data_IF_619171812971
#
_entry.id   IF_619171812971
#
_cell.length_a   1.000
_cell.length_b   1.000
_cell.length_c   1.000
_cell.angle_alpha   90.00
_cell.angle_beta   90.00
_cell.angle_gamma   90.00
#
_symmetry.space_group_name_H-M   'P 1'
#
loop_
_entity.id
_entity.type
_entity.pdbx_description
1 polymer ?
#
# COMPACT_ATOMS: atom_id res chain seq x y z
N UNK A 1 -48.03 -11.29 10.81
CA UNK A 1 -46.69 -10.85 11.11
C UNK A 1 -46.07 -9.82 10.11
N UNK A 2 -45.62 -8.77 11.38
CA UNK A 2 -45.97 -7.42 10.30
C UNK A 2 -43.61 -7.60 10.28
N UNK A 3 -43.49 -6.81 8.89
CA UNK A 3 -41.99 -7.39 8.76
C UNK A 3 -41.72 -5.72 8.98
N UNK A 4 -40.84 -5.66 9.95
CA UNK A 4 -39.74 -4.65 9.87
C UNK A 4 -38.63 -4.17 8.56
N UNK A 5 -39.06 -3.05 7.81
CA UNK A 5 -38.24 -3.11 6.92
C UNK A 5 -36.80 -2.18 7.69
N UNK A 6 -35.74 -2.15 7.74
CA UNK A 6 -34.80 -1.23 8.15
C UNK A 6 -34.55 -0.22 7.15
N UNK A 7 -34.72 0.33 7.10
CA UNK A 7 -34.38 1.72 5.97
C UNK A 7 -33.15 2.26 6.89
N UNK A 8 -31.57 1.74 6.36
CA UNK A 8 -30.88 2.65 6.13
C UNK A 8 -30.97 3.95 5.15
N UNK A 9 -31.02 5.16 6.09
CA UNK A 9 -30.86 6.54 6.06
C UNK A 9 -29.53 6.76 5.33
N UNK A 10 -29.12 6.73 4.37
CA UNK A 10 -27.99 7.12 3.80
C UNK A 10 -28.18 8.99 3.68
N UNK A 11 -28.13 9.90 4.70
CA UNK A 11 -28.36 11.35 4.25
C UNK A 11 -27.12 11.65 3.05
N UNK A 12 -26.89 11.19 2.28
CA UNK A 12 -26.40 12.24 1.48
C UNK A 12 -26.35 13.62 1.43
N UNK A 13 -25.96 14.18 2.01
CA UNK A 13 -25.58 15.88 1.70
C UNK A 13 -24.84 15.84 0.38
N UNK A 14 -26.20 16.02 -0.89
CA UNK A 14 -26.06 16.92 -1.99
C UNK A 14 -25.75 18.13 -1.75
N UNK A 15 -24.79 18.88 -1.29
CA UNK A 15 -23.82 20.54 -1.54
C UNK A 15 -23.49 20.17 -2.78
N UNK A 16 -23.77 20.34 -3.73
CA UNK A 16 -24.21 20.89 -5.47
C UNK A 16 -24.16 22.24 -5.16
N UNK A 17 -22.90 22.71 -4.95
CA UNK A 17 -22.64 24.86 -4.38
C UNK A 17 -20.81 24.58 -4.50
N UNK A 18 -20.30 25.05 -5.00
CA UNK A 18 -18.74 24.97 -4.92
C UNK A 18 -18.45 26.18 -3.41
N UNK A 19 -18.93 26.44 -2.71
CA UNK A 19 -18.25 26.40 -1.96
C UNK A 19 -16.92 26.50 -1.67
N UNK A 20 -16.46 27.50 -2.20
CA UNK A 20 -14.93 28.27 -1.99
C UNK A 20 -15.55 28.41 -0.29
N UNK A 21 -14.95 27.90 0.93
CA UNK A 21 -14.75 28.48 2.04
C UNK A 21 -13.94 29.56 1.79
N UNK A 22 -14.20 30.53 2.36
CA UNK A 22 -12.91 31.58 2.96
C UNK A 22 -11.99 31.09 3.62
N UNK A 23 -10.77 31.21 2.67
CA UNK A 23 -9.64 30.54 3.32
C UNK A 23 -9.36 31.15 4.41
N UNK A 24 -9.81 30.57 5.88
CA UNK A 24 -9.96 31.24 7.21
C UNK A 24 -8.00 30.63 7.43
N UNK A 25 -7.92 32.84 7.70
CA UNK A 25 -6.58 32.87 7.86
C UNK A 25 -5.95 32.44 8.79
N UNK A 26 -6.53 31.85 10.09
CA UNK A 26 -6.64 30.50 10.95
C UNK A 26 -6.06 29.28 10.31
N UNK A 27 -6.42 28.55 9.43
CA UNK A 27 -6.27 27.44 9.00
C UNK A 27 -4.68 27.70 8.17
N UNK A 28 -4.90 28.53 7.52
CA UNK A 28 -3.27 29.14 7.38
C UNK A 28 -1.93 29.01 8.13
N UNK A 29 -2.46 29.51 9.26
CA UNK A 29 -1.82 29.86 10.45
C UNK A 29 -1.29 28.77 11.18
N UNK A 30 -2.02 27.72 10.93
CA UNK A 30 -1.92 26.19 11.83
C UNK A 30 -0.82 25.71 10.69
N UNK A 31 -1.20 25.60 9.33
CA UNK A 31 -0.04 25.03 8.79
C UNK A 31 0.84 25.81 8.82
N UNK A 32 1.56 26.71 8.82
CA UNK A 32 2.87 28.03 8.78
C UNK A 32 3.45 27.47 10.69
N UNK A 33 2.62 27.50 11.15
CA UNK A 33 3.17 27.41 12.42
C UNK A 33 3.90 25.63 12.19
N UNK A 34 2.81 24.86 11.84
CA UNK A 34 3.67 23.10 11.89
C UNK A 34 4.23 23.26 10.91
N UNK A 35 4.71 23.87 9.90
CA UNK A 35 5.78 23.41 8.94
C UNK A 35 6.88 24.16 9.96
N UNK A 36 7.23 25.29 10.21
CA UNK A 36 7.64 25.96 10.77
C UNK A 36 8.44 25.04 12.27
N UNK A 37 7.39 24.60 13.03
CA UNK A 37 8.15 23.75 14.13
C UNK A 37 8.69 21.93 13.61
N UNK A 38 8.08 21.79 12.45
CA UNK A 38 8.74 20.39 11.32
C UNK A 38 10.58 20.93 11.67
N UNK A 39 10.60 22.30 10.45
CA UNK A 39 11.63 22.77 10.26
C UNK A 39 12.80 22.84 11.29
N UNK A 40 12.45 23.48 12.20
CA UNK A 40 13.17 23.51 13.74
C UNK A 40 13.15 22.46 14.58
N UNK A 41 12.90 21.58 14.45
CA UNK A 41 12.46 20.37 15.00
C UNK A 41 11.68 20.37 16.62
N UNK A 42 11.15 21.50 16.77
CA UNK A 42 10.46 21.88 18.15
C UNK A 42 9.31 21.66 18.36
N UNK A 43 8.23 20.90 17.34
CA UNK A 43 7.35 19.77 17.48
C UNK A 43 7.37 18.79 18.88
N UNK A 44 6.15 19.43 19.88
CA UNK A 44 6.31 18.57 20.92
C UNK A 44 4.98 17.52 20.94
N UNK A 45 5.55 16.36 22.22
CA UNK A 45 4.27 14.97 21.85
C UNK A 45 3.37 15.79 22.36
N UNK A 46 3.00 17.12 23.28
CA UNK A 46 2.00 17.45 24.07
C UNK A 46 0.92 17.84 22.66
N UNK A 47 1.27 17.91 21.31
CA UNK A 47 0.45 18.91 20.00
C UNK A 47 0.25 17.25 19.25
N UNK A 48 0.35 16.15 19.50
CA UNK A 48 -0.22 14.87 19.17
C UNK A 48 -1.74 14.28 19.99
N UNK A 49 -2.70 14.33 19.18
CA UNK A 49 -4.18 13.52 19.61
C UNK A 49 -4.51 13.06 18.56
N UNK A 50 -4.62 11.90 18.79
CA UNK A 50 -4.74 10.58 17.70
C UNK A 50 -6.44 10.97 17.24
N UNK A 51 -6.38 10.60 16.03
CA UNK A 51 -7.46 10.63 15.22
C UNK A 51 -7.54 9.45 14.50
N UNK A 52 -9.16 8.82 14.51
CA UNK A 52 -9.87 7.63 13.44
C UNK A 52 -9.10 6.56 13.89
N UNK A 53 -8.93 6.19 15.37
CA UNK A 53 -7.93 5.23 15.82
C UNK A 53 -6.79 5.34 15.82
N UNK A 54 -5.72 5.98 14.88
CA UNK A 54 -4.61 6.33 15.01
C UNK A 54 -3.64 5.78 16.07
N UNK A 55 -2.58 4.96 15.88
CA UNK A 55 -2.11 4.94 17.18
C UNK A 55 -1.15 5.98 17.79
N UNK A 56 -0.71 6.35 18.55
CA UNK A 56 0.10 7.46 19.24
C UNK A 56 1.60 7.27 19.03
N UNK A 57 2.26 5.80 19.08
CA UNK A 57 3.60 5.87 18.84
C UNK A 57 3.81 6.27 17.13
N UNK A 58 2.88 5.53 16.19
CA UNK A 58 3.16 5.72 15.11
C UNK A 58 3.00 7.08 14.71
N UNK A 59 2.28 7.94 14.95
CA UNK A 59 2.19 9.20 14.95
C UNK A 59 3.28 10.08 15.31
N UNK A 60 3.76 9.78 16.13
CA UNK A 60 5.39 9.63 16.65
C UNK A 60 6.21 9.73 15.70
N UNK A 61 6.36 8.36 15.19
CA UNK A 61 7.11 8.14 14.32
C UNK A 61 6.94 8.60 12.91
N UNK A 62 5.45 8.85 12.57
CA UNK A 62 5.55 9.94 11.20
C UNK A 62 6.29 10.88 11.35
N UNK A 63 6.07 11.79 12.64
CA UNK A 63 6.27 12.95 12.75
C UNK A 63 7.95 12.89 12.73
N UNK A 64 8.26 12.27 13.33
CA UNK A 64 10.01 11.92 13.15
C UNK A 64 10.60 11.90 11.82
N UNK A 65 10.15 11.03 11.34
CA UNK A 65 10.39 11.18 9.63
C UNK A 65 9.93 12.11 9.10
N UNK A 66 8.86 12.97 9.22
CA UNK A 66 8.52 14.30 8.47
C UNK A 66 10.01 15.45 8.82
N UNK A 67 10.49 15.24 10.03
CA UNK A 67 10.90 16.37 10.61
C UNK A 67 12.33 15.72 10.24
N UNK A 68 13.06 14.64 10.01
CA UNK A 68 14.01 14.37 9.27
C UNK A 68 13.88 14.79 7.46
N UNK A 69 13.24 14.43 7.43
CA UNK A 69 12.88 14.67 5.89
C UNK A 69 13.15 16.21 5.24
N UNK A 70 12.25 16.72 6.51
CA UNK A 70 12.91 18.19 6.18
C UNK A 70 14.15 18.70 6.70
N UNK A 71 14.49 18.33 7.10
CA UNK A 71 16.01 18.59 7.69
C UNK A 71 17.16 18.51 6.25
N UNK A 72 17.00 17.06 5.97
CA UNK A 72 17.94 16.03 5.03
C UNK A 72 17.62 16.51 3.74
N UNK A 73 16.57 16.77 3.27
CA UNK A 73 16.31 16.63 1.19
C UNK A 73 15.35 18.40 1.15
N UNK A 74 14.96 19.20 2.19
CA UNK A 74 14.14 19.95 1.18
C UNK A 74 12.90 19.72 0.32
N UNK A 75 12.26 18.45 1.41
CA UNK A 75 11.41 17.47 0.55
C UNK A 75 10.43 18.34 0.87
N UNK A 76 10.24 19.47 1.51
CA UNK A 76 9.06 20.80 1.07
C UNK A 76 9.06 21.63 0.86
N UNK A 77 9.48 21.59 -0.45
CA UNK A 77 9.51 22.54 -1.66
C UNK A 77 8.27 23.13 -1.67
N UNK A 78 6.99 22.02 -1.76
CA UNK A 78 5.49 22.40 -2.15
C UNK A 78 4.98 22.79 -0.93
N UNK A 79 5.07 22.73 0.08
CA UNK A 79 4.44 22.74 0.92
C UNK A 79 4.21 24.08 1.55
N UNK A 80 4.72 25.41 0.72
CA UNK A 80 4.11 26.71 1.34
C UNK A 80 2.54 26.74 0.18
N UNK A 81 2.09 26.16 -0.18
CA UNK A 81 0.78 26.40 -0.48
C UNK A 81 -0.32 25.28 -0.60
N UNK A 82 -0.35 24.61 0.68
CA UNK A 82 -1.63 23.06 0.48
C UNK A 82 -2.90 23.49 0.21
N UNK A 83 -3.42 22.94 -0.22
CA UNK A 83 -4.75 22.33 -0.17
C UNK A 83 -5.32 22.55 1.11
N UNK A 84 -6.40 23.27 1.53
CA UNK A 84 -7.19 23.57 3.19
C UNK A 84 -8.13 23.19 2.79
N UNK A 85 -8.71 22.08 3.73
CA UNK A 85 -10.03 21.47 3.87
C UNK A 85 -10.96 21.64 5.50
N UNK A 86 -11.48 22.41 5.61
CA UNK A 86 -11.93 22.56 6.96
C UNK A 86 -12.99 21.40 6.87
N UNK A 87 -13.05 21.03 7.92
CA UNK A 87 -14.58 20.10 8.47
C UNK A 87 -14.39 20.51 9.79
N UNK A 88 -15.73 20.93 10.32
CA UNK A 88 -16.43 21.24 11.71
C UNK A 88 -15.04 21.67 12.66
N UNK A 89 -14.54 21.22 13.54
CA UNK A 89 -13.26 20.92 14.35
C UNK A 89 -11.98 20.70 14.15
N UNK A 90 -11.82 19.98 12.34
CA UNK A 90 -10.73 19.70 12.12
C UNK A 90 -10.91 20.88 10.81
N UNK A 91 -9.36 20.32 10.58
CA UNK A 91 -8.90 20.99 9.33
C UNK A 91 -7.57 19.64 8.25
N UNK A 92 -8.07 19.78 7.19
CA UNK A 92 -7.11 18.50 6.39
C UNK A 92 -6.56 19.53 5.16
N UNK A 93 -5.00 19.43 5.63
CA UNK A 93 -4.06 19.85 4.63
C UNK A 93 -3.17 18.73 3.55
N UNK A 94 -3.67 19.08 2.62
CA UNK A 94 -3.26 18.15 1.32
C UNK A 94 -2.07 18.55 0.64
N UNK A 95 -0.92 17.87 0.63
CA UNK A 95 0.55 18.04 0.54
C UNK A 95 1.01 16.89 -0.44
N UNK A 96 1.89 17.86 -0.98
CA UNK A 96 2.93 16.65 -2.11
C UNK A 96 4.31 16.41 -1.36
N UNK A 97 3.96 15.17 -0.70
CA UNK A 97 5.19 14.45 -0.29
C UNK A 97 6.37 14.05 -1.06
N UNK A 98 7.64 14.24 -2.00
CA UNK A 98 8.33 13.31 -2.11
C UNK A 98 9.22 12.21 -1.60
N UNK A 99 9.18 11.18 -2.33
CA UNK A 99 9.51 9.93 -1.89
C UNK A 99 10.84 9.75 -2.74
N UNK A 100 11.65 10.45 -2.05
CA UNK A 100 13.05 9.97 -3.44
C UNK A 100 13.02 10.88 -4.11
N UNK A 101 13.92 10.66 -5.79
CA UNK A 101 14.30 11.55 -6.86
C UNK A 101 13.39 11.37 -7.32
N UNK A 102 12.03 10.47 -7.85
CA UNK A 102 11.27 10.54 -8.80
C UNK A 102 9.80 10.08 -8.57
N UNK A 103 9.90 9.91 -7.19
CA UNK A 103 8.14 9.86 -6.84
C UNK A 103 7.73 10.65 -5.97
N UNK A 104 6.02 11.66 -6.29
CA UNK A 104 5.68 12.08 -5.41
C UNK A 104 4.47 11.52 -4.77
N UNK A 105 4.21 11.75 -3.46
CA UNK A 105 2.36 11.34 -3.28
C UNK A 105 1.60 12.14 -2.94
N UNK A 106 0.65 12.33 -2.80
CA UNK A 106 -0.23 13.31 -2.26
C UNK A 106 -0.49 12.24 -0.83
N UNK A 107 -0.54 13.30 0.30
CA UNK A 107 -1.09 12.95 1.53
C UNK A 107 -1.92 13.96 2.29
N UNK A 108 -2.55 13.66 2.92
CA UNK A 108 -3.70 14.52 4.24
C UNK A 108 -2.98 14.46 5.56
N UNK A 109 -2.85 15.51 5.50
CA UNK A 109 -2.25 15.15 7.42
C UNK A 109 -3.51 16.25 7.93
N UNK A 110 -4.18 15.97 9.08
CA UNK A 110 -5.32 16.24 9.91
C UNK A 110 -4.88 16.68 11.31
N UNK A 111 -5.46 17.68 11.16
CA UNK A 111 -5.58 18.67 12.25
C UNK A 111 -7.04 18.62 13.48
N UNK A 112 -6.81 18.69 14.69
CA UNK A 112 -7.86 19.19 15.38
C UNK A 112 -7.51 20.40 15.58
N UNK A 113 -8.81 21.68 15.67
CA UNK A 113 -8.77 22.86 16.54
C UNK A 113 -9.00 23.20 17.69
N UNK A 114 -8.91 23.65 18.65
CA UNK A 114 -9.80 23.49 20.31
C UNK A 114 -8.94 24.92 20.49
N UNK A 115 -9.75 25.65 20.69
CA UNK A 115 -9.94 27.19 21.33
C UNK A 115 -8.61 27.77 19.95
N UNK A 116 -7.69 28.45 20.91
CA UNK A 116 -6.15 29.04 20.20
C UNK A 116 -5.03 27.75 19.45
N UNK A 117 -5.91 26.35 20.34
CA UNK A 117 -4.48 25.23 20.08
C UNK A 117 -4.84 24.25 18.93
N UNK A 118 -4.02 24.04 18.10
CA UNK A 118 -4.27 22.62 17.29
C UNK A 118 -3.17 21.26 17.86
N UNK A 119 -4.02 20.07 17.02
CA UNK A 119 -3.20 19.05 17.42
C UNK A 119 -2.84 18.63 16.28
N UNK A 120 -1.64 17.88 15.92
CA UNK A 120 -1.72 16.74 14.72
C UNK A 120 -2.39 15.67 14.86
N UNK A 121 -3.59 15.04 14.66
CA UNK A 121 -4.10 13.48 14.85
C UNK A 121 -3.72 12.72 13.74
N UNK A 122 -3.67 13.11 12.74
CA UNK A 122 -3.64 12.16 11.48
C UNK A 122 -2.53 11.90 10.33
N UNK A 123 -2.48 11.04 9.60
CA UNK A 123 -1.63 11.23 8.50
C UNK A 123 -2.01 10.16 7.36
N UNK A 124 -2.58 10.33 6.23
CA UNK A 124 -2.97 9.04 5.28
C UNK A 124 -2.49 9.61 4.04
N UNK A 125 -2.03 8.44 3.36
CA UNK A 125 -1.79 8.83 1.59
C UNK A 125 -3.04 8.92 0.65
N UNK A 126 -3.28 9.61 0.15
CA UNK A 126 -4.57 9.84 -0.94
C UNK A 126 -4.47 8.99 -2.01
N UNK A 127 -4.73 8.17 -2.32
CA UNK A 127 -4.66 7.50 -3.69
C UNK A 127 -5.63 7.92 -4.50
N UNK A 128 -7.02 8.39 -4.19
CA UNK A 128 -7.78 8.76 -5.19
C UNK A 128 -8.49 9.78 -4.59
N UNK A 129 -9.00 11.35 -5.03
CA UNK A 129 -9.47 12.18 -4.80
C UNK A 129 -10.85 11.62 -5.44
N UNK A 130 -11.78 11.11 -4.71
CA UNK A 130 -13.27 11.09 -5.06
C UNK A 130 -14.32 12.94 -4.70
N UNK A 131 -13.35 13.17 -3.92
CA UNK A 131 -14.14 14.82 -3.92
C UNK A 131 -13.95 15.64 -4.77
N UNK A 132 -12.74 14.94 -5.73
CA UNK A 132 -12.70 15.90 -6.90
C UNK A 132 -13.21 15.45 -8.39
N UNK A 133 -14.11 14.35 -8.36
CA UNK A 133 -14.56 13.37 -9.23
C UNK A 133 -16.26 13.87 -9.10
N UNK A 134 -17.24 14.45 -9.89
CA UNK A 134 -18.41 14.99 -9.81
C UNK A 134 -19.19 13.32 -9.90
N UNK A 135 -19.89 13.36 -8.43
CA UNK A 135 -21.14 12.15 -8.67
C UNK A 135 -21.28 12.07 -10.32
N UNK A 136 -21.65 10.70 -10.58
CA UNK A 136 -22.36 10.69 -11.98
C UNK A 136 -23.78 10.97 -11.53
N UNK A 137 -24.55 10.88 -12.20
CA UNK A 137 -25.80 11.49 -12.45
C UNK A 137 -26.54 10.52 -12.28
N UNK A 138 -26.47 8.94 -12.66
CA UNK A 138 -26.10 7.29 -12.50
C UNK A 138 -24.90 6.63 -11.67
N UNK A 139 -25.51 5.17 -11.05
CA UNK A 139 -24.54 4.80 -10.25
C UNK A 139 -23.44 4.37 -10.65
N UNK A 140 -23.39 4.77 -11.96
CA UNK A 140 -21.84 4.48 -12.47
C UNK A 140 -20.36 5.87 -12.22
N UNK A 141 -19.89 4.88 -11.47
CA UNK A 141 -18.57 5.85 -11.45
C UNK A 141 -17.35 5.67 -12.56
N UNK A 142 -16.79 6.63 -12.83
CA UNK A 142 -16.01 6.71 -14.11
C UNK A 142 -14.87 5.81 -13.54
N UNK A 143 -14.66 4.70 -14.44
CA UNK A 143 -13.11 3.91 -14.75
C UNK A 143 -11.68 4.69 -14.35
N UNK A 144 -11.01 3.74 -13.61
CA UNK A 144 -9.91 4.40 -13.22
C UNK A 144 -8.57 3.83 -13.93
N UNK A 145 -8.08 4.16 -14.49
CA UNK A 145 -6.35 4.13 -14.89
C UNK A 145 -6.18 2.43 -14.72
N UNK A 146 -5.96 1.23 -15.84
CA UNK A 146 -5.47 -0.22 -15.66
C UNK A 146 -4.58 -0.18 -14.78
N UNK A 147 -3.28 0.77 -14.35
CA UNK A 147 -2.43 1.00 -13.64
C UNK A 147 -2.89 1.28 -12.24
N UNK A 148 -3.69 2.21 -12.06
CA UNK A 148 -4.34 2.47 -10.78
C UNK A 148 -4.91 1.26 -10.21
N UNK A 149 -5.70 1.05 -11.14
CA UNK A 149 -6.33 -0.51 -10.71
C UNK A 149 -5.93 -1.58 -10.27
N UNK A 150 -4.62 -2.40 -11.22
CA UNK A 150 -3.78 -3.13 -10.69
C UNK A 150 -3.05 -3.25 -9.27
N UNK A 151 -2.66 -1.94 -9.02
CA UNK A 151 -2.15 -1.52 -8.19
C UNK A 151 -2.75 -1.75 -6.93
N UNK A 152 -4.30 -1.25 -7.04
CA UNK A 152 -5.39 -1.69 -6.19
C UNK A 152 -5.79 -2.74 -5.36
N UNK A 153 -6.12 -3.70 -6.58
CA UNK A 153 -6.38 -5.17 -6.31
C UNK A 153 -5.08 -5.92 -5.54
N UNK A 154 -4.33 -5.70 -5.93
CA UNK A 154 -2.73 -5.95 -5.04
C UNK A 154 -2.59 -5.53 -3.79
N UNK A 155 -2.70 -4.49 -3.40
CA UNK A 155 -2.41 -3.77 -2.31
C UNK A 155 -3.60 -4.25 -1.24
N UNK A 156 -5.59 -4.79 -1.90
CA UNK A 156 -6.38 -4.91 -1.15
C UNK A 156 -6.18 -6.59 -1.02
N UNK A 157 -5.87 -7.26 -2.05
CA UNK A 157 -5.31 -8.93 -2.39
C UNK A 157 -4.18 -9.06 -1.00
N UNK A 158 -3.02 -8.74 -0.89
CA UNK A 158 -2.00 -8.62 -0.10
C UNK A 158 -2.47 -8.57 0.87
N UNK A 159 -3.07 -6.99 1.57
CA UNK A 159 -3.51 -6.48 2.88
C UNK A 159 -4.56 -7.83 3.22
N UNK A 160 -5.22 -8.23 2.41
CA UNK A 160 -6.53 -9.37 3.22
C UNK A 160 -5.59 -10.69 3.49
N UNK A 161 -4.52 -11.12 2.71
CA UNK A 161 -3.73 -12.15 2.54
C UNK A 161 -2.84 -12.27 4.20
N UNK A 162 -2.11 -10.94 4.67
CA UNK A 162 -2.16 -10.76 5.53
C UNK A 162 -2.19 -10.48 6.80
N UNK A 163 -3.51 -9.71 6.78
CA UNK A 163 -4.49 -10.11 7.69
C UNK A 163 -4.53 -11.26 8.22
N UNK A 164 -5.14 -12.28 7.20
CA UNK A 164 -5.27 -13.95 7.51
C UNK A 164 -4.05 -14.17 8.28
N UNK A 165 -3.18 -13.77 7.91
CA UNK A 165 -2.03 -14.32 8.27
C UNK A 165 -1.89 -14.23 10.03
N UNK A 166 -2.00 -12.82 10.38
CA UNK A 166 -1.23 -12.43 11.24
C UNK A 166 -2.58 -13.21 12.80
N UNK A 167 -4.30 -12.80 12.01
CA UNK A 167 -5.07 -13.58 12.62
C UNK A 167 -4.85 -15.40 13.19
N UNK A 168 -4.20 -15.64 11.90
CA UNK A 168 -3.88 -16.84 11.99
C UNK A 168 -2.40 -17.81 13.11
N UNK A 169 -1.35 -16.54 12.82
CA UNK A 169 -0.51 -16.40 13.41
C UNK A 169 -0.78 -16.38 15.23
N UNK A 170 -1.41 -15.18 15.35
CA UNK A 170 -1.84 -15.02 16.88
C UNK A 170 -2.83 -16.58 17.69
N UNK A 171 -3.38 -17.04 17.02
CA UNK A 171 -3.80 -18.18 17.07
C UNK A 171 -3.13 -19.76 16.99
N UNK A 172 -2.91 -19.64 16.68
CA UNK A 172 -2.18 -20.83 16.04
C UNK A 172 -0.15 -21.06 15.68
N UNK A 173 0.22 -19.94 16.04
CA UNK A 173 1.33 -19.67 15.66
C UNK A 173 1.68 -19.33 14.25
N UNK A 174 3.18 -18.89 13.92
CA UNK A 174 3.53 -19.04 12.61
C UNK A 174 3.77 -19.48 11.56
N UNK A 175 4.03 -20.96 12.26
CA UNK A 175 4.86 -21.96 11.39
C UNK A 175 3.24 -22.61 10.85
N UNK A 176 2.46 -22.51 11.33
CA UNK A 176 0.82 -22.80 11.10
C UNK A 176 0.28 -21.65 9.95
N UNK A 177 0.63 -20.48 10.43
CA UNK A 177 0.00 -19.77 9.55
C UNK A 177 0.54 -19.47 7.95
N UNK A 178 1.97 -19.50 8.09
CA UNK A 178 2.76 -19.68 7.01
C UNK A 178 2.12 -21.11 6.14
N UNK A 179 1.76 -22.14 6.72
CA UNK A 179 1.20 -23.34 5.95
C UNK A 179 0.21 -22.80 5.01
N UNK A 180 -0.62 -22.11 5.63
CA UNK A 180 -1.69 -21.62 4.97
C UNK A 180 -1.60 -20.92 3.25
N UNK A 181 -0.23 -20.48 3.38
CA UNK A 181 0.37 -20.16 1.67
C UNK A 181 0.89 -21.13 0.98
N UNK A 182 1.25 -22.72 1.28
CA UNK A 182 1.63 -23.62 0.62
C UNK A 182 0.19 -23.98 -0.23
N UNK A 183 0.18 -23.41 -1.17
CA UNK A 183 -1.13 -23.91 -2.58
C UNK A 183 -0.51 -24.42 -3.87
N UNK A 184 1.09 -24.41 -3.45
CA UNK A 184 1.60 -24.61 -5.28
C UNK A 184 0.85 -25.70 -5.81
N UNK A 185 0.50 -27.00 -5.24
CA UNK A 185 -0.31 -27.97 -6.40
C UNK A 185 -1.35 -27.00 -7.44
N UNK A 186 -2.36 -26.17 -6.75
CA UNK A 186 -2.99 -25.55 -7.01
C UNK A 186 -2.78 -24.88 -8.24
N UNK A 187 -2.13 -23.91 -7.75
CA UNK A 187 -0.87 -23.04 -8.38
C UNK A 187 -0.51 -23.43 -10.08
N UNK A 188 0.11 -24.98 -9.84
CA UNK A 188 0.52 -25.94 -10.54
C UNK A 188 -0.01 -26.41 -11.67
N UNK A 189 -1.18 -27.09 -11.40
CA UNK A 189 -2.35 -27.18 -11.65
C UNK A 189 -3.15 -25.96 -12.75
N UNK A 190 -2.87 -24.99 -12.58
CA UNK A 190 -3.50 -23.73 -12.93
C UNK A 190 -3.00 -23.46 -14.38
N UNK A 191 -1.10 -23.58 -13.99
CA UNK A 191 -0.19 -23.79 -15.27
C UNK A 191 0.05 -24.13 -16.21
N UNK A 192 -0.61 -25.79 -16.00
CA UNK A 192 -0.70 -26.84 -16.47
C UNK A 192 -2.28 -26.97 -17.68
N UNK A 193 -2.71 -26.13 -17.33
CA UNK A 193 -4.29 -25.65 -17.82
C UNK A 193 -3.92 -24.15 -18.69
N UNK A 194 -3.39 -23.30 -18.20
CA UNK A 194 -3.23 -22.43 -19.19
C UNK A 194 -2.19 -22.00 -20.10
N UNK A 195 -1.01 -23.29 -20.06
CA UNK A 195 -0.08 -23.36 -21.05
C UNK A 195 0.04 -24.83 -21.25
N UNK A 196 -0.91 -25.52 -22.27
CA UNK A 196 -1.17 -26.64 -22.21
C UNK A 196 -0.03 -26.80 -23.87
N UNK A 197 -0.04 -28.11 -24.00
CA UNK A 197 0.92 -28.50 -24.89
C UNK A 197 2.40 -28.53 -24.94
N UNK A 198 3.39 -27.85 -23.93
CA UNK A 198 3.90 -27.77 -23.03
C UNK A 198 4.76 -28.61 -22.01
N UNK A 199 5.98 -28.97 -21.86
CA UNK A 199 6.57 -30.42 -20.55
C UNK A 199 5.83 -29.25 -19.03
N UNK A 200 5.41 -29.67 -18.45
CA UNK A 200 4.37 -29.15 -17.17
C UNK A 200 5.65 -28.65 -16.71
N UNK A 201 6.73 -28.80 -16.27
CA UNK A 201 7.97 -27.82 -16.17
C UNK A 201 7.92 -26.39 -16.33
N UNK A 202 8.03 -26.76 -17.93
CA UNK A 202 7.98 -25.27 -18.90
C UNK A 202 6.73 -24.41 -18.58
N UNK A 203 5.47 -25.13 -18.51
CA UNK A 203 4.54 -24.78 -18.37
C UNK A 203 4.23 -23.31 -17.03
N UNK A 204 4.90 -24.29 -15.89
CA UNK A 204 5.03 -23.41 -14.77
C UNK A 204 5.65 -21.86 -15.27
N UNK A 205 7.08 -22.29 -15.53
CA UNK A 205 7.56 -20.83 -15.60
C UNK A 205 7.42 -19.87 -16.47
N UNK A 206 6.43 -20.75 -17.86
CA UNK A 206 5.70 -19.71 -18.78
C UNK A 206 4.45 -18.83 -17.86
N UNK A 207 3.91 -19.78 -17.28
CA UNK A 207 2.62 -19.17 -16.90
C UNK A 207 2.87 -18.05 -15.59
N UNK A 208 3.93 -18.43 -14.92
CA UNK A 208 4.64 -17.36 -13.57
C UNK A 208 5.13 -16.20 -14.12
N UNK A 209 5.64 -15.95 -15.25
CA UNK A 209 5.57 -15.11 -16.44
C UNK A 209 4.37 -14.11 -16.72
N UNK A 210 3.74 -14.90 -17.37
CA UNK A 210 2.59 -14.25 -17.67
C UNK A 210 1.59 -13.64 -16.30
N UNK A 211 1.38 -14.35 -15.51
CA UNK A 211 0.81 -13.96 -14.23
C UNK A 211 0.89 -13.01 -13.47
N UNK A 212 2.42 -12.97 -13.40
CA UNK A 212 3.03 -12.27 -12.57
C UNK A 212 3.03 -10.97 -13.62
N UNK A 213 3.28 -10.62 -14.65
CA UNK A 213 3.54 -9.54 -15.76
C UNK A 213 2.07 -9.01 -15.83
N UNK A 214 0.84 -10.15 -16.67
CA UNK A 214 -0.52 -9.37 -17.09
C UNK A 214 -1.04 -9.56 -15.60
N UNK A 215 -1.24 -10.21 -14.20
CA UNK A 215 -2.15 -10.00 -13.54
C UNK A 215 -1.87 -9.52 -12.73
N UNK A 216 -0.72 -8.96 -12.29
CA UNK A 216 0.01 -8.45 -11.15
C UNK A 216 0.73 -7.60 -11.58
N UNK A 217 0.52 -7.05 -12.86
CA UNK A 217 1.71 -6.10 -13.21
C UNK A 217 3.11 -5.61 -13.44
N UNK A 218 3.42 -6.81 -12.56
CA UNK A 218 5.18 -7.12 -11.90
C UNK A 218 5.99 -6.33 -13.75
N UNK A 219 6.82 -5.85 -13.77
CA UNK A 219 7.76 -6.31 -14.97
C UNK A 219 8.51 -7.07 -14.37
N UNK A 220 8.49 -8.39 -16.00
CA UNK A 220 8.97 -9.61 -15.70
C UNK A 220 10.20 -9.84 -16.66
N UNK A 221 10.97 -10.76 -16.65
CA UNK A 221 12.09 -10.89 -17.75
C UNK A 221 12.05 -12.37 -17.84
N UNK A 222 12.20 -12.86 -18.60
CA UNK A 222 12.36 -14.53 -18.68
C UNK A 222 13.88 -14.59 -19.38
N UNK A 223 14.71 -14.95 -18.93
CA UNK A 223 16.23 -14.90 -19.15
C UNK A 223 16.70 -15.84 -20.20
N UNK A 224 15.88 -17.20 -18.66
CA UNK A 224 16.82 -18.36 -19.48
C UNK A 224 15.55 -19.35 -19.25
N UNK A 225 15.12 -20.57 -20.10
CA UNK A 225 14.18 -21.88 -20.20
C UNK A 225 14.72 -22.83 -20.98
N UNK A 226 14.99 -23.53 -19.95
CA UNK A 226 15.84 -24.94 -20.59
C UNK A 226 14.91 -26.09 -19.60
N UNK A 227 15.16 -27.62 -19.94
CA UNK A 227 14.41 -28.83 -18.84
C UNK A 227 14.56 -28.72 -18.13
N UNK A 228 15.95 -28.45 -17.42
CA UNK A 228 16.98 -28.30 -16.56
C UNK A 228 16.91 -26.88 -15.66
N UNK A 229 16.95 -25.93 -16.46
CA UNK A 229 17.04 -24.20 -15.28
C UNK A 229 16.42 -23.77 -16.24
N UNK A 230 15.70 -22.48 -15.52
CA UNK A 230 14.82 -21.51 -15.96
C UNK A 230 15.71 -20.30 -15.27
N UNK A 231 15.61 -18.65 -15.55
CA UNK A 231 16.02 -17.55 -15.03
C UNK A 231 15.33 -16.78 -15.46
N UNK A 232 14.43 -16.00 -14.19
CA UNK A 232 13.15 -14.80 -14.33
C UNK A 232 13.81 -13.53 -13.56
N UNK A 233 14.00 -12.74 -14.12
CA UNK A 233 14.16 -11.69 -13.54
C UNK A 233 12.55 -10.86 -13.21
N UNK A 234 12.63 -10.04 -12.17
CA UNK A 234 11.26 -9.67 -11.75
C UNK A 234 10.76 -8.42 -10.85
N UNK A 235 10.47 -6.95 -11.41
CA UNK A 235 10.27 -6.06 -10.16
C UNK A 235 9.38 -6.39 -9.39
N UNK A 236 9.33 -6.47 -8.43
CA UNK A 236 7.63 -7.10 -7.71
C UNK A 236 6.97 -6.20 -7.08
N UNK A 237 6.00 -5.70 -7.70
CA UNK A 237 5.09 -5.15 -6.74
C UNK A 237 4.40 -5.47 -5.43
N UNK A 238 4.81 -6.78 -4.93
CA UNK A 238 4.87 -7.11 -3.62
C UNK A 238 5.76 -6.67 -2.42
N UNK A 239 6.89 -6.29 -2.50
CA UNK A 239 8.06 -4.99 -2.15
C UNK A 239 7.44 -4.34 -2.26
N UNK A 240 7.66 -3.55 -3.03
CA UNK A 240 6.56 -1.85 -3.23
C UNK A 240 5.47 -1.91 -2.70
N UNK A 241 4.60 -2.86 -2.52
CA UNK A 241 3.31 -2.41 -1.73
C UNK A 241 3.82 -2.23 -0.09
N UNK A 242 5.00 -3.21 0.63
CA UNK A 242 5.07 -3.34 2.06
C UNK A 242 5.60 -1.64 1.87
N UNK A 243 6.66 -1.23 0.91
CA UNK A 243 7.09 -0.33 1.14
C UNK A 243 6.18 1.05 1.10
N UNK A 244 5.31 1.51 0.41
CA UNK A 244 4.39 2.64 0.25
C UNK A 244 3.63 2.10 1.32
N UNK A 245 2.85 0.74 2.07
CA UNK A 245 1.80 0.75 2.52
C UNK A 245 2.34 0.89 4.27
N UNK A 246 1.70 2.18 4.78
CA UNK A 246 2.19 2.18 6.06
C UNK A 246 1.48 1.12 6.99
N UNK A 247 0.42 0.92 7.01
CA UNK A 247 -0.46 -0.35 7.82
C UNK A 247 0.38 -1.67 7.36
N UNK A 248 1.09 -1.98 6.20
CA UNK A 248 1.67 -2.97 6.54
C UNK A 248 2.88 -3.01 7.25
N UNK A 249 3.88 -2.01 6.98
CA UNK A 249 5.04 -2.33 7.95
C UNK A 249 4.57 -2.13 9.29
N UNK A 250 3.14 -1.25 9.55
CA UNK A 250 3.03 -1.68 11.00
C UNK A 250 2.68 -2.74 11.65
N UNK A 251 1.99 -3.54 10.44
CA UNK A 251 1.16 -4.84 10.92
C UNK A 251 2.36 -6.26 11.02
N UNK A 252 3.69 -6.05 10.75
CA UNK A 252 4.53 -7.39 10.50
C UNK A 252 5.89 -6.41 10.53
N UNK A 253 7.33 -6.63 10.53
CA UNK A 253 8.43 -6.70 10.07
C UNK A 253 8.87 -6.81 8.80
N UNK A 254 9.41 -6.85 7.98
CA UNK A 254 9.62 -6.44 6.87
C UNK A 254 10.40 -8.18 6.49
N UNK A 255 11.02 -8.34 7.28
CA UNK A 255 11.08 -10.26 7.92
C UNK A 255 10.70 -10.79 7.19
N UNK A 256 9.48 -10.67 8.16
CA UNK A 256 8.54 -11.73 8.21
C UNK A 256 7.72 -11.60 6.91
N UNK A 257 7.22 -10.29 6.11
CA UNK A 257 7.21 -9.74 5.21
C UNK A 257 7.54 -11.08 4.05
N UNK A 258 8.82 -11.22 4.21
CA UNK A 258 9.73 -11.67 3.00
C UNK A 258 9.63 -13.02 3.27
N UNK A 259 9.56 -13.57 4.54
CA UNK A 259 9.49 -14.80 4.78
C UNK A 259 8.14 -15.30 3.97
N UNK A 260 7.08 -15.17 4.13
CA UNK A 260 5.70 -15.13 3.05
C UNK A 260 5.88 -15.33 1.84
N UNK A 261 6.57 -14.28 1.18
CA UNK A 261 6.88 -14.51 -0.46
C UNK A 261 7.69 -15.68 -0.63
N UNK A 262 8.81 -15.49 0.14
CA UNK A 262 9.55 -16.84 0.28
C UNK A 262 8.52 -18.31 -0.06
N UNK A 263 8.29 -18.68 1.38
CA UNK A 263 7.20 -19.57 1.28
C UNK A 263 6.12 -19.89 0.34
N UNK A 264 5.35 -18.79 -0.07
CA UNK A 264 4.76 -19.01 -1.49
C UNK A 264 5.32 -19.31 -2.86
N UNK A 265 6.93 -19.00 -2.98
CA UNK A 265 7.40 -19.44 -4.10
C UNK A 265 8.10 -20.43 -4.15
N UNK A 266 8.52 -21.04 -2.77
CA UNK A 266 9.11 -22.47 -2.86
C UNK A 266 8.21 -23.24 -2.84
N UNK A 267 6.91 -23.58 -2.15
CA UNK A 267 6.25 -24.28 -2.31
C UNK A 267 5.46 -24.52 -3.73
N UNK A 268 5.21 -23.18 -4.70
CA UNK A 268 4.51 -23.25 -6.17
C UNK A 268 6.29 -23.80 -6.84
N UNK A 269 7.39 -23.52 -7.09
CA UNK A 269 8.47 -24.06 -7.41
C UNK A 269 8.61 -25.75 -7.30
N UNK A 270 8.15 -26.18 -6.04
CA UNK A 270 8.67 -27.56 -5.45
C UNK A 270 7.26 -28.27 -6.24
N UNK A 271 6.42 -27.61 -6.36
CA UNK A 271 5.14 -28.36 -6.73
C UNK A 271 5.13 -28.93 -8.55
N UNK A 272 6.22 -28.35 -9.03
CA UNK A 272 6.33 -28.34 -10.05
C UNK A 272 7.46 -29.25 -10.70
N UNK A 273 8.26 -29.64 -9.20
CA UNK A 273 9.20 -30.00 -9.96
C UNK A 273 10.91 -29.63 -9.84
N UNK A 274 10.46 -27.94 -9.39
CA UNK A 274 11.61 -27.22 -9.48
C UNK A 274 12.26 -26.81 -8.15
N UNK A 275 13.57 -26.84 -8.10
CA UNK A 275 14.54 -26.03 -6.73
C UNK A 275 14.25 -24.77 -7.15
N UNK A 276 14.36 -23.91 -6.25
CA UNK A 276 14.28 -22.62 -6.47
C UNK A 276 15.33 -21.86 -5.37
N UNK A 277 16.06 -20.91 -6.29
CA UNK A 277 16.57 -19.89 -5.09
C UNK A 277 16.26 -18.52 -5.45
N UNK A 278 16.47 -17.68 -4.72
CA UNK A 278 15.72 -16.16 -4.74
C UNK A 278 17.05 -15.20 -4.69
N UNK A 279 17.10 -14.80 -5.75
CA UNK A 279 18.15 -13.30 -5.35
C UNK A 279 17.46 -12.34 -5.25
N UNK A 280 18.31 -11.13 -4.55
CA UNK A 280 17.41 -9.77 -4.22
C UNK A 280 18.93 -8.80 -4.97
N UNK A 281 17.95 -8.17 -5.43
CA UNK A 281 19.26 -7.42 -6.12
C UNK A 281 19.36 -6.13 -5.55
N UNK A 282 18.29 -5.74 -4.66
CA UNK A 282 18.61 -4.61 -3.64
C UNK A 282 17.95 -4.90 -2.46
N UNK A 283 18.00 -3.55 -1.36
CA UNK A 283 18.29 -4.09 0.03
C UNK A 283 16.66 -4.27 0.39
N UNK A 284 15.80 -3.46 -0.32
CA UNK A 284 14.38 -3.43 -0.50
C UNK A 284 13.84 -4.75 -1.21
N UNK A 285 14.44 -4.87 -2.03
CA UNK A 285 14.02 -6.49 -2.67
C UNK A 285 13.41 -6.33 -3.70
N UNK A 286 13.00 -5.14 -4.29
CA UNK A 286 12.20 -4.40 -4.98
C UNK A 286 12.41 -5.36 -6.38
N UNK A 287 13.80 -5.43 -6.90
CA UNK A 287 13.98 -6.16 -7.58
C UNK A 287 14.71 -7.74 -7.07
N UNK A 288 14.20 -8.57 -7.83
CA UNK A 288 14.52 -10.27 -7.44
C UNK A 288 14.50 -11.08 -9.01
N UNK A 289 15.75 -11.74 -8.77
CA UNK A 289 15.93 -13.00 -9.48
C UNK A 289 15.61 -14.59 -9.07
N UNK A 290 14.30 -15.13 -9.63
CA UNK A 290 14.74 -16.45 -9.51
C UNK A 290 15.05 -17.49 -10.66
N UNK A 291 16.22 -18.21 -9.61
CA UNK A 291 17.25 -19.38 -10.27
C UNK A 291 15.93 -20.78 -10.23
N UNK A 292 16.08 -21.53 -11.41
CA UNK A 292 14.65 -22.45 -11.25
C UNK A 292 15.75 -23.30 -11.28
N UNK A 293 16.78 -24.68 -10.62
CA UNK A 293 16.89 -25.45 -11.43
C UNK A 293 16.41 -27.17 -11.02
N UNK A 294 16.56 -28.08 -11.86
CA UNK A 294 15.70 -29.38 -11.78
C UNK A 294 15.93 -30.03 -10.40
N UNK A 295 14.63 -30.21 -9.89
CA UNK A 295 14.91 -31.05 -8.89
C UNK A 295 14.88 -32.63 -9.24
N UNK A 296 16.36 -32.99 -8.52
CA UNK A 296 16.79 -34.36 -8.44
C UNK A 296 16.21 -35.38 -8.22
#
# INVERSE_FOLDING_TARGET
MRGIKLGVLVAWLACSGGYSYPNDQRDLAIWKEFVAALRTGTLTVDRIRPLYGTDRGLLLKWLNDLMKATRDNNALSDWDAPEIIPVENLVHFVVKLRIGPEMTTERSLSFIKEGNRWYFGHMENIMIRLDKIPPPPTSEFPPLPEETLTWQRNEILWSDLIRIYLTTAEKNGKDFALNLFKTGPGYFVGAKSWVPFVPPARAFILYLCWAESRLYGNLVTLEKLTDEEAVVGMQTHYFWLYKRSSHMRQWLPFEEYRTIFETIWQDRAESAGWKLDIEYMDPECLQVVFHFGKKA
#
